data_IF_444036895558
#
_entry.id   IF_444036895558
#
_cell.length_a   1.000
_cell.length_b   1.000
_cell.length_c   1.000
_cell.angle_alpha   90.00
_cell.angle_beta   90.00
_cell.angle_gamma   90.00
#
_symmetry.space_group_name_H-M   'P 1'
#
loop_
_entity.id
_entity.type
_entity.pdbx_description
1 polymer ?
#
# COMPACT_ATOMS: atom_id res chain seq x y z
N UNK A 1 -2.54 -37.26 -6.53
CA UNK A 1 -1.57 -35.82 -6.60
C UNK A 1 -0.10 -36.68 -6.27
N UNK A 2 0.79 -36.06 -7.59
CA UNK A 2 1.95 -36.86 -7.76
C UNK A 2 3.05 -35.84 -6.72
N UNK A 3 3.51 -36.24 -5.68
CA UNK A 3 4.41 -36.02 -4.60
C UNK A 3 5.25 -35.03 -5.09
N UNK A 4 5.86 -34.72 -6.69
CA UNK A 4 6.41 -33.58 -7.57
C UNK A 4 5.23 -32.49 -7.48
N UNK A 5 4.70 -32.30 -7.52
CA UNK A 5 3.29 -31.34 -7.70
C UNK A 5 3.76 -30.31 -6.91
N UNK A 6 3.84 -30.93 -5.19
CA UNK A 6 4.03 -30.20 -4.01
C UNK A 6 5.56 -29.75 -4.00
N UNK A 7 6.66 -30.53 -4.48
CA UNK A 7 8.10 -30.09 -4.43
C UNK A 7 8.24 -29.27 -5.41
N UNK A 8 7.60 -28.91 -6.49
CA UNK A 8 7.71 -28.28 -7.53
C UNK A 8 7.50 -26.99 -7.17
N UNK A 9 6.10 -26.79 -6.13
CA UNK A 9 5.18 -25.47 -5.67
C UNK A 9 6.07 -24.94 -4.70
N UNK A 10 6.78 -26.22 -4.08
CA UNK A 10 7.43 -25.05 -3.02
C UNK A 10 8.67 -24.64 -3.31
N UNK A 11 9.61 -25.21 -4.27
CA UNK A 11 10.72 -25.20 -5.12
C UNK A 11 10.70 -23.51 -5.70
N UNK A 12 9.30 -23.98 -6.61
CA UNK A 12 8.96 -22.82 -7.37
C UNK A 12 9.91 -22.68 -8.55
N UNK A 13 10.20 -24.26 -8.90
CA UNK A 13 11.43 -24.15 -9.93
C UNK A 13 11.53 -25.54 -10.27
N UNK A 14 11.88 -25.84 -11.82
CA UNK A 14 12.75 -26.65 -12.06
C UNK A 14 13.63 -27.68 -11.38
N UNK A 15 13.94 -28.87 -10.65
CA UNK A 15 14.77 -29.38 -9.96
C UNK A 15 15.51 -30.08 -11.09
N UNK A 16 16.86 -30.41 -10.92
CA UNK A 16 17.89 -31.01 -12.13
C UNK A 16 17.81 -32.43 -11.30
N UNK A 17 17.38 -33.71 -11.73
CA UNK A 17 17.98 -34.72 -11.39
C UNK A 17 18.89 -35.64 -11.76
N UNK A 18 19.34 -36.18 -10.77
CA UNK A 18 19.27 -36.51 -9.39
C UNK A 18 19.39 -35.27 -8.59
N UNK A 19 18.42 -34.93 -7.83
CA UNK A 19 18.27 -34.14 -6.45
C UNK A 19 18.11 -34.93 -5.44
N UNK A 20 19.10 -33.89 -4.32
CA UNK A 20 18.22 -34.18 -2.59
C UNK A 20 17.88 -33.39 -2.09
N UNK A 21 16.50 -33.22 -1.51
CA UNK A 21 15.79 -31.98 -0.59
C UNK A 21 15.42 -32.86 0.50
N UNK A 22 15.80 -31.87 1.82
CA UNK A 22 15.44 -32.51 2.74
C UNK A 22 14.48 -30.82 3.22
N UNK A 23 12.82 -31.52 3.65
CA UNK A 23 11.62 -30.83 3.46
C UNK A 23 11.21 -30.29 5.25
N UNK A 24 11.35 -29.00 6.07
CA UNK A 24 10.55 -29.22 7.37
C UNK A 24 9.45 -28.71 6.52
N UNK A 25 8.55 -30.01 7.25
CA UNK A 25 6.69 -29.50 7.13
C UNK A 25 6.07 -28.74 8.15
N UNK A 26 7.27 -28.51 9.11
CA UNK A 26 6.37 -27.83 10.37
C UNK A 26 6.46 -26.22 9.96
N UNK A 27 8.07 -25.54 9.66
CA UNK A 27 7.92 -23.98 8.89
C UNK A 27 7.85 -23.93 7.27
N UNK A 28 7.33 -25.32 6.31
CA UNK A 28 7.79 -25.16 5.39
C UNK A 28 8.56 -24.33 4.35
N UNK A 29 9.60 -24.68 5.20
CA UNK A 29 11.22 -24.80 4.50
C UNK A 29 11.95 -26.26 3.88
N UNK A 30 12.35 -25.97 3.09
CA UNK A 30 13.59 -26.77 2.13
C UNK A 30 14.96 -26.48 2.53
N UNK A 31 15.91 -27.76 2.21
CA UNK A 31 16.95 -27.67 2.36
C UNK A 31 17.88 -27.93 1.59
N UNK A 32 18.95 -27.37 0.90
CA UNK A 32 19.66 -27.70 -0.47
C UNK A 32 21.03 -28.09 0.13
N UNK A 33 21.83 -29.17 -0.67
CA UNK A 33 23.10 -29.78 -0.39
C UNK A 33 24.23 -28.13 -0.94
N UNK A 34 24.51 -27.90 -0.09
CA UNK A 34 25.56 -27.07 -0.58
C UNK A 34 26.24 -27.38 -1.92
N UNK A 35 27.36 -28.61 -1.83
CA UNK A 35 28.15 -29.09 -2.78
C UNK A 35 26.84 -30.12 -3.39
N UNK A 36 27.33 -30.75 -5.08
CA UNK A 36 26.84 -31.87 -5.29
C UNK A 36 27.19 -33.16 -4.15
N UNK A 37 26.24 -33.77 -3.86
CA UNK A 37 26.45 -35.25 -3.27
C UNK A 37 26.69 -36.41 -3.50
N UNK A 38 28.29 -36.55 -3.88
CA UNK A 38 29.06 -37.92 -4.15
C UNK A 38 28.86 -38.93 -4.10
N UNK A 39 29.26 -38.63 -2.28
CA UNK A 39 29.46 -39.69 -1.59
C UNK A 39 28.55 -39.80 -0.34
N UNK A 40 28.19 -41.06 0.33
CA UNK A 40 27.76 -41.37 1.49
C UNK A 40 27.97 -40.29 2.79
N UNK A 41 29.34 -39.73 2.89
CA UNK A 41 30.12 -39.06 3.71
C UNK A 41 29.53 -37.70 3.87
N UNK A 42 29.20 -36.94 2.59
CA UNK A 42 29.13 -36.33 1.83
C UNK A 42 26.94 -35.88 2.28
N UNK A 43 26.51 -36.74 2.09
CA UNK A 43 25.28 -37.17 2.34
C UNK A 43 24.74 -36.64 3.97
N UNK A 44 25.67 -37.34 4.50
CA UNK A 44 25.81 -37.64 6.48
C UNK A 44 25.61 -36.18 6.56
N UNK A 45 26.77 -35.52 6.13
CA UNK A 45 27.67 -34.31 6.84
C UNK A 45 25.90 -33.26 6.36
N UNK A 46 25.83 -33.34 5.13
CA UNK A 46 24.39 -32.62 5.01
C UNK A 46 23.50 -32.73 5.78
N UNK A 47 23.13 -34.17 6.05
CA UNK A 47 21.57 -34.29 6.96
C UNK A 47 22.03 -33.73 8.53
N UNK A 48 23.54 -33.72 9.17
CA UNK A 48 24.29 -33.12 10.16
C UNK A 48 24.00 -31.70 10.32
N UNK A 49 24.42 -31.52 8.71
CA UNK A 49 24.39 -29.71 9.14
C UNK A 49 22.94 -29.07 8.87
N UNK A 50 21.90 -29.90 8.50
CA UNK A 50 20.14 -29.54 8.68
C UNK A 50 20.07 -29.91 10.17
N UNK A 51 20.16 -30.75 11.06
CA UNK A 51 20.09 -31.25 12.32
C UNK A 51 20.52 -30.16 13.30
N UNK A 52 21.96 -29.48 12.90
CA UNK A 52 22.64 -28.54 14.08
C UNK A 52 22.24 -27.09 13.41
N UNK A 53 21.42 -26.94 12.41
CA UNK A 53 20.91 -25.52 12.11
C UNK A 53 21.38 -24.84 11.24
N UNK A 54 22.69 -25.49 10.82
CA UNK A 54 23.79 -24.78 9.97
C UNK A 54 23.96 -24.75 8.58
N UNK A 55 22.86 -25.43 8.08
CA UNK A 55 22.41 -25.78 6.70
C UNK A 55 21.54 -23.82 6.10
N UNK A 56 21.96 -23.66 5.38
CA UNK A 56 20.84 -22.64 5.03
C UNK A 56 18.99 -23.25 4.45
N UNK A 57 18.43 -23.09 5.42
CA UNK A 57 16.95 -22.45 5.14
C UNK A 57 16.61 -21.79 3.97
N UNK A 58 16.39 -22.63 3.29
CA UNK A 58 15.20 -21.86 1.90
C UNK A 58 13.45 -22.07 2.47
N UNK A 59 12.99 -21.21 1.73
CA UNK A 59 11.69 -21.40 1.60
C UNK A 59 11.35 -20.64 3.46
N UNK A 60 9.96 -21.10 3.35
CA UNK A 60 9.45 -20.37 4.64
C UNK A 60 8.87 -18.86 4.46
N UNK A 61 7.54 -18.72 5.45
CA UNK A 61 6.95 -17.54 5.42
C UNK A 61 6.99 -16.46 5.27
N UNK A 62 7.98 -15.95 5.31
CA UNK A 62 8.88 -14.52 5.43
C UNK A 62 7.82 -13.75 3.57
N UNK A 63 7.69 -13.02 4.38
CA UNK A 63 6.68 -11.85 3.51
C UNK A 63 7.30 -11.37 2.24
N UNK A 64 8.73 -11.51 2.44
CA UNK A 64 9.46 -11.33 1.21
C UNK A 64 9.32 -12.49 0.16
N UNK A 65 9.80 -13.69 0.89
CA UNK A 65 9.49 -14.83 0.20
C UNK A 65 8.09 -14.74 -0.63
N UNK A 66 7.06 -14.68 0.22
CA UNK A 66 5.70 -14.47 -0.73
C UNK A 66 5.55 -14.06 -1.64
N UNK A 67 6.05 -12.29 -1.55
CA UNK A 67 5.68 -11.73 -2.42
C UNK A 67 6.95 -12.23 -3.40
N UNK A 68 8.16 -13.19 -3.38
CA UNK A 68 8.96 -13.45 -4.29
C UNK A 68 8.30 -14.09 -5.46
N UNK A 69 7.26 -15.67 -4.37
CA UNK A 69 6.49 -16.54 -5.35
C UNK A 69 5.36 -16.00 -5.94
N UNK A 70 4.63 -14.64 -5.16
CA UNK A 70 3.92 -14.15 -6.50
C UNK A 70 4.20 -12.94 -7.41
N UNK A 71 5.55 -12.70 -7.48
CA UNK A 71 6.25 -12.03 -8.32
C UNK A 71 6.76 -12.91 -9.82
N UNK A 72 7.14 -14.69 -9.11
CA UNK A 72 7.38 -15.32 -9.93
C UNK A 72 6.19 -15.86 -10.62
N UNK A 73 5.20 -15.96 -10.23
CA UNK A 73 4.20 -16.65 -10.30
C UNK A 73 3.18 -15.45 -11.85
N UNK A 74 3.08 -14.51 -11.13
CA UNK A 74 2.65 -13.05 -11.96
C UNK A 74 3.33 -13.13 -13.35
N UNK A 75 5.00 -13.13 -13.10
CA UNK A 75 5.55 -12.85 -14.28
C UNK A 75 5.62 -14.40 -15.48
N UNK A 76 5.30 -15.34 -14.65
CA UNK A 76 4.99 -16.39 -15.60
C UNK A 76 3.45 -16.33 -16.22
N UNK A 77 2.72 -16.54 -15.99
CA UNK A 77 1.52 -15.56 -16.21
C UNK A 77 1.45 -15.09 -17.26
N UNK A 78 2.04 -13.87 -16.68
CA UNK A 78 2.49 -12.61 -17.98
C UNK A 78 3.09 -13.46 -19.10
N UNK A 79 4.13 -13.52 -18.64
CA UNK A 79 5.22 -13.94 -20.24
C UNK A 79 4.06 -15.29 -20.83
N UNK A 80 3.74 -16.24 -19.94
CA UNK A 80 2.22 -17.33 -20.78
C UNK A 80 1.29 -16.56 -21.86
N UNK A 81 0.59 -15.51 -21.02
CA UNK A 81 0.38 -14.99 -21.95
C UNK A 81 0.33 -14.34 -22.56
N UNK A 82 1.17 -13.57 -23.32
CA UNK A 82 1.98 -13.15 -23.99
C UNK A 82 2.49 -13.72 -25.12
N UNK A 83 2.65 -15.06 -24.85
CA UNK A 83 3.41 -16.29 -25.71
C UNK A 83 2.01 -16.96 -26.35
N UNK A 84 1.07 -16.89 -25.83
CA UNK A 84 -0.27 -17.02 -26.30
C UNK A 84 -0.99 -16.58 -27.46
N UNK A 85 -0.74 -15.51 -26.76
CA UNK A 85 -1.83 -14.62 -27.28
C UNK A 85 -1.43 -13.02 -27.03
N UNK A 86 -0.03 -12.28 -27.80
CA UNK A 86 0.82 -11.11 -27.46
C UNK A 86 -0.61 -10.04 -27.81
N UNK A 87 -1.27 -10.00 -28.26
CA UNK A 87 -2.35 -9.25 -28.65
C UNK A 87 -3.27 -9.04 -27.23
N UNK A 88 -3.66 -10.02 -26.72
CA UNK A 88 -4.94 -10.24 -25.60
C UNK A 88 -3.64 -9.81 -24.31
N UNK A 89 -2.15 -10.10 -24.35
CA UNK A 89 -1.86 -9.52 -23.26
C UNK A 89 -1.31 -7.91 -23.39
N UNK A 90 -1.26 -7.49 -24.46
CA UNK A 90 -1.44 -6.37 -24.26
C UNK A 90 -2.57 -5.59 -24.18
N UNK A 91 -3.45 -5.84 -24.52
CA UNK A 91 -5.19 -5.70 -23.85
C UNK A 91 -5.42 -5.60 -22.76
N UNK A 92 -5.04 -6.78 -22.15
CA UNK A 92 -5.21 -6.81 -20.40
C UNK A 92 -4.40 -6.39 -19.40
N UNK A 93 -3.27 -5.67 -19.52
CA UNK A 93 -1.70 -5.28 -19.28
C UNK A 93 -1.75 -3.78 -19.37
N UNK A 94 -1.40 -3.68 -21.01
CA UNK A 94 -1.17 -2.45 -21.68
C UNK A 94 -2.23 -1.62 -21.86
N UNK A 95 -3.73 -1.89 -21.86
CA UNK A 95 -4.63 -0.75 -22.02
C UNK A 95 -4.70 -0.41 -20.25
N UNK A 96 -5.11 -0.88 -19.17
CA UNK A 96 -4.65 -0.03 -17.90
C UNK A 96 -3.09 0.12 -17.39
N UNK A 97 -2.63 -0.13 -17.94
CA UNK A 97 -1.57 0.91 -17.67
C UNK A 97 -1.31 1.79 -18.62
N UNK A 98 -1.88 1.98 -19.81
CA UNK A 98 -1.62 3.18 -20.75
C UNK A 98 -2.76 4.04 -20.29
N UNK A 99 -3.96 3.60 -20.10
CA UNK A 99 -4.73 4.52 -19.22
C UNK A 99 -4.28 5.12 -17.91
N UNK A 100 -3.34 4.21 -16.92
CA UNK A 100 -2.90 5.10 -15.76
C UNK A 100 -2.05 5.76 -16.05
N UNK A 101 -1.22 5.32 -17.16
CA UNK A 101 0.29 6.47 -17.62
C UNK A 101 0.01 7.75 -18.18
N UNK A 102 -1.58 7.77 -19.24
CA UNK A 102 -2.30 8.79 -20.04
C UNK A 102 -2.89 9.96 -18.49
N UNK A 103 -3.70 9.18 -17.83
CA UNK A 103 -4.12 9.54 -16.38
C UNK A 103 -2.93 10.46 -15.29
N UNK A 104 -1.97 9.83 -15.35
CA UNK A 104 -0.48 10.48 -14.69
C UNK A 104 0.15 11.40 -15.66
N UNK A 105 0.07 11.00 -17.00
CA UNK A 105 0.90 12.23 -17.65
C UNK A 105 -0.67 13.33 -17.89
N UNK A 106 -1.73 13.26 -18.10
CA UNK A 106 -2.64 14.38 -18.09
C UNK A 106 -2.59 15.08 -16.96
N UNK A 107 -2.49 14.59 -15.24
CA UNK A 107 -2.32 15.28 -14.10
C UNK A 107 -0.83 16.29 -13.95
N UNK A 108 0.22 15.52 -14.36
CA UNK A 108 1.22 16.12 -14.22
C UNK A 108 1.20 17.05 -15.55
N UNK A 109 0.38 17.64 -16.57
CA UNK A 109 0.70 18.09 -17.71
C UNK A 109 -0.66 19.78 -17.91
N UNK A 110 -1.51 18.60 -16.95
CA UNK A 110 -2.81 19.70 -16.79
C UNK A 110 -2.54 20.72 -15.52
N UNK A 111 -1.83 20.36 -14.71
CA UNK A 111 -1.49 21.26 -13.30
C UNK A 111 -0.71 22.37 -13.82
N UNK A 112 -0.50 23.03 -15.02
CA UNK A 112 0.27 23.79 -16.21
C UNK A 112 -0.75 25.09 -16.84
N UNK A 113 -2.35 24.15 -16.66
CA UNK A 113 -3.40 25.00 -18.04
C UNK A 113 -4.74 25.03 -17.09
N UNK A 114 -5.20 24.20 -16.87
CA UNK A 114 -6.56 24.11 -16.56
C UNK A 114 -7.19 23.55 -15.35
N UNK A 115 -6.45 22.48 -14.71
CA UNK A 115 -7.19 22.10 -13.45
C UNK A 115 -6.57 23.41 -12.54
N UNK A 116 -5.64 24.05 -12.80
CA UNK A 116 -5.32 25.10 -11.31
C UNK A 116 -6.00 26.17 -11.30
N UNK A 117 -6.93 26.56 -12.55
CA UNK A 117 -7.68 27.65 -12.75
C UNK A 117 -9.24 27.24 -11.79
N UNK A 118 -9.48 26.32 -12.04
CA UNK A 118 -10.63 25.54 -11.63
C UNK A 118 -10.37 25.45 -10.24
N UNK A 119 -9.16 24.53 -9.34
CA UNK A 119 -8.89 24.72 -8.06
C UNK A 119 -8.29 26.05 -7.53
N UNK A 120 -7.80 27.08 -8.23
CA UNK A 120 -8.12 28.07 -7.39
C UNK A 120 -9.35 28.95 -7.55
N UNK A 121 -10.33 28.97 -8.44
CA UNK A 121 -11.24 29.81 -8.44
C UNK A 121 -11.94 28.81 -7.53
N UNK A 122 -12.13 27.68 -7.12
CA UNK A 122 -13.02 26.71 -5.82
C UNK A 122 -12.11 27.28 -4.63
N UNK A 123 -11.10 27.52 -4.31
CA UNK A 123 -10.58 27.83 -3.32
C UNK A 123 -10.79 29.52 -2.97
N UNK A 124 -10.63 30.19 -4.01
CA UNK A 124 -11.16 31.60 -3.87
C UNK A 124 -12.61 31.49 -3.33
N UNK A 125 -13.42 30.64 -3.90
CA UNK A 125 -14.92 30.44 -3.38
C UNK A 125 -14.70 30.12 -2.35
N UNK A 126 -14.14 29.48 -1.48
CA UNK A 126 -14.17 28.29 -0.11
C UNK A 126 -13.65 30.12 0.48
N UNK A 127 -12.68 30.63 0.25
CA UNK A 127 -12.09 31.46 1.47
C UNK A 127 -13.58 33.02 1.10
N UNK A 128 -13.74 33.14 -0.01
CA UNK A 128 -14.84 34.18 0.09
C UNK A 128 -16.27 34.01 1.26
N UNK A 129 -16.87 32.02 0.62
CA UNK A 129 -17.31 32.21 1.88
C UNK A 129 -17.11 32.22 3.53
N UNK A 130 -16.25 31.64 3.82
CA UNK A 130 -15.00 31.81 4.74
C UNK A 130 -15.21 33.24 5.28
N UNK A 131 -14.65 33.93 4.50
CA UNK A 131 -14.63 36.02 5.01
C UNK A 131 -16.26 35.96 5.30
N UNK A 132 -17.16 35.75 4.48
CA UNK A 132 -18.83 36.06 5.07
C UNK A 132 -19.08 35.39 6.23
N UNK A 133 -18.82 34.18 6.70
CA UNK A 133 -19.38 33.48 7.37
C UNK A 133 -18.45 34.41 8.86
N UNK A 134 -17.33 34.66 8.66
CA UNK A 134 -16.39 35.97 9.75
C UNK A 134 -17.26 36.93 10.24
N UNK A 135 -17.53 38.13 9.02
CA UNK A 135 -18.17 38.79 9.25
C UNK A 135 -19.55 39.26 9.79
N UNK A 136 -20.36 37.84 9.53
CA UNK A 136 -21.27 37.63 10.15
C UNK A 136 -21.17 37.43 11.78
N UNK A 137 -20.48 36.67 11.90
CA UNK A 137 -19.86 36.29 13.42
C UNK A 137 -19.70 37.38 14.24
N UNK A 138 -19.07 38.37 13.41
CA UNK A 138 -18.69 39.54 14.09
C UNK A 138 -19.41 40.77 13.98
N UNK A 139 -20.33 40.71 13.39
CA UNK A 139 -21.45 41.51 13.85
C UNK A 139 -22.82 40.89 14.58
N UNK A 140 -22.40 39.69 14.53
CA UNK A 140 -23.59 38.82 16.13
C UNK A 140 -23.00 39.75 17.25
N UNK A 141 -21.21 39.26 17.02
CA UNK A 141 -21.35 39.53 18.75
C UNK A 141 -21.35 40.95 18.80
N UNK A 142 -21.42 41.98 18.07
CA UNK A 142 -21.17 43.80 18.23
C UNK A 142 -22.96 44.10 18.49
N UNK A 143 -23.22 43.20 17.73
CA UNK A 143 -24.91 43.18 18.32
C UNK A 143 -25.00 43.00 19.84
N UNK A 144 -24.52 41.50 20.07
CA UNK A 144 -24.52 41.22 21.49
C UNK A 144 -24.20 42.15 22.21
N UNK A 145 -23.21 42.74 21.60
CA UNK A 145 -22.85 43.67 23.07
C UNK A 145 -23.02 44.80 23.83
N UNK A 146 -24.02 45.21 22.38
CA UNK A 146 -24.97 45.91 22.43
C UNK A 146 -26.00 46.34 23.45
N UNK A 147 -26.43 45.01 23.14
CA UNK A 147 -27.65 44.35 23.47
C UNK A 147 -27.43 44.45 25.15
N UNK A 148 -26.28 43.77 26.10
CA UNK A 148 -25.94 43.47 26.66
C UNK A 148 -25.71 45.03 27.72
N UNK A 149 -25.10 45.73 26.93
CA UNK A 149 -25.02 47.33 27.09
C UNK A 149 -25.94 48.24 27.83
N UNK A 150 -27.40 48.06 27.00
CA UNK A 150 -28.17 48.42 26.90
C UNK A 150 -28.81 48.26 28.33
N UNK A 151 -28.96 46.90 28.52
CA UNK A 151 -29.47 45.70 30.14
C UNK A 151 -28.47 45.81 31.26
N UNK A 152 -27.36 46.61 31.28
CA UNK A 152 -26.58 46.70 32.07
C UNK A 152 -27.18 48.46 32.80
N UNK A 153 -27.08 49.34 31.61
CA UNK A 153 -27.26 50.62 31.76
C UNK A 153 -28.65 50.75 32.12
N UNK A 154 -30.19 50.67 31.79
CA UNK A 154 -31.41 49.84 32.65
C UNK A 154 -31.32 49.56 33.67
N UNK A 155 -30.80 48.23 34.25
CA UNK A 155 -30.61 47.30 35.24
C UNK A 155 -30.33 48.06 36.64
N UNK A 156 -29.14 49.60 36.13
CA UNK A 156 -28.83 50.03 37.17
C UNK A 156 -29.37 51.33 37.71
N UNK A 157 -30.45 51.44 36.78
CA UNK A 157 -31.41 53.01 37.27
C UNK A 157 -32.28 52.77 38.80
N UNK A 158 -32.66 52.12 38.87
CA UNK A 158 -33.65 51.77 40.02
C UNK A 158 -32.38 51.22 41.72
N UNK A 159 -31.22 51.31 41.64
CA UNK A 159 -30.97 51.17 42.65
C UNK A 159 -30.30 52.39 43.08
N UNK A 160 -30.05 53.06 42.91
CA UNK A 160 -29.58 54.79 43.28
C UNK A 160 -30.49 55.32 44.43
N UNK A 161 -31.70 54.77 44.25
CA UNK A 161 -32.86 55.04 45.65
C UNK A 161 -32.21 55.32 46.73
N UNK A 162 -30.95 54.41 47.62
CA UNK A 162 -30.71 54.41 48.91
C UNK A 162 -29.25 54.93 49.37
N UNK A 163 -28.85 56.04 49.01
CA UNK A 163 -28.10 56.27 50.41
C UNK A 163 -28.61 57.83 50.70
N UNK A 164 -28.45 57.78 52.02
CA UNK A 164 -28.49 59.12 52.94
C UNK A 164 -28.86 60.78 52.32
#
# INVERSE_FOLDING_TARGET
MSGNDYINSLIMGEVSIPSIIILNTSNEQYFLPAEPVEDLQQMLQFFSSVLDGSAPAYGGDGIFQRIKRVAYDARSTIMSVFRSSPLLGCFLFGLPLGVISLMCYGICTAESDDGTEDLELMKAEEEEEEERLTERTEEEEEQTDRTAEEELTESKSPAEKKLD
#
